data_IF_321747467249
#
_entry.id   IF_321747467249
#
_cell.length_a   1.000
_cell.length_b   1.000
_cell.length_c   1.000
_cell.angle_alpha   90.00
_cell.angle_beta   90.00
_cell.angle_gamma   90.00
#
_symmetry.space_group_name_H-M   'P 1'
#
loop_
_entity.id
_entity.type
_entity.pdbx_description
1 polymer ?
#
# COMPACT_ATOMS: atom_id res chain seq x y z
N UNK A 1 -2.14 -14.49 -17.73
CA UNK A 1 -0.72 -14.67 -18.14
C UNK A 1 -0.23 -13.02 -18.74
N UNK A 2 -0.53 -12.46 -19.71
CA UNK A 2 -0.57 -11.32 -20.73
C UNK A 2 -0.07 -10.19 -19.50
N UNK A 3 -0.90 -10.17 -18.62
CA UNK A 3 -0.42 -8.60 -17.74
C UNK A 3 0.71 -9.23 -16.86
N UNK A 4 0.49 -10.13 -16.52
CA UNK A 4 1.97 -10.72 -15.31
C UNK A 4 2.76 -10.36 -16.48
N UNK A 5 3.45 -10.66 -17.69
CA UNK A 5 4.65 -10.95 -18.39
C UNK A 5 5.16 -9.32 -19.08
N UNK A 6 3.56 -8.60 -19.04
CA UNK A 6 3.89 -7.08 -19.47
C UNK A 6 4.50 -6.18 -18.22
N UNK A 7 4.10 -7.04 -16.87
CA UNK A 7 4.36 -6.20 -15.51
C UNK A 7 5.79 -6.09 -15.46
N UNK A 8 6.11 -7.42 -15.68
CA UNK A 8 7.96 -8.01 -15.32
C UNK A 8 8.31 -7.32 -16.42
N UNK A 9 7.88 -7.04 -17.71
CA UNK A 9 8.86 -6.35 -18.86
C UNK A 9 8.84 -4.76 -18.30
N UNK A 10 8.04 -4.46 -18.13
CA UNK A 10 8.00 -2.92 -17.26
C UNK A 10 8.53 -2.60 -16.41
N UNK A 11 8.74 -3.54 -15.30
CA UNK A 11 9.66 -3.52 -14.08
C UNK A 11 11.02 -3.92 -14.58
N UNK A 12 11.69 -4.72 -15.44
CA UNK A 12 12.89 -4.95 -15.89
C UNK A 12 13.19 -3.42 -17.07
N UNK A 13 12.80 -3.07 -17.75
CA UNK A 13 12.62 -1.61 -18.59
C UNK A 13 13.30 -0.14 -17.81
N UNK A 14 12.10 -0.32 -16.74
CA UNK A 14 12.53 0.89 -15.69
C UNK A 14 13.86 0.44 -15.11
N UNK A 15 13.90 -0.34 -14.71
CA UNK A 15 15.15 -0.78 -13.50
C UNK A 15 16.73 -0.70 -14.52
N UNK A 16 16.17 -1.30 -15.94
CA UNK A 16 18.10 -1.23 -17.10
C UNK A 16 17.68 0.03 -17.56
N UNK A 17 17.04 1.13 -17.02
CA UNK A 17 17.34 2.78 -17.39
C UNK A 17 17.47 3.38 -16.14
N UNK A 18 17.49 2.58 -14.82
CA UNK A 18 18.06 3.50 -13.66
C UNK A 18 17.06 4.15 -13.07
N UNK A 19 15.77 3.71 -13.47
CA UNK A 19 14.33 4.30 -12.16
C UNK A 19 14.23 2.93 -11.62
N UNK A 20 14.13 3.24 -10.28
CA UNK A 20 13.78 2.45 -9.35
C UNK A 20 12.31 2.64 -9.15
N UNK A 21 11.55 1.20 -9.15
CA UNK A 21 10.11 0.96 -8.66
C UNK A 21 9.22 0.22 -8.23
N UNK A 22 8.04 0.62 -8.11
CA UNK A 22 7.47 -1.34 -7.60
C UNK A 22 5.73 -0.77 -7.54
N UNK A 23 5.18 -1.99 -8.40
CA UNK A 23 4.08 -2.23 -9.21
C UNK A 23 3.14 -2.27 -7.47
N UNK A 24 1.89 -1.53 -7.15
CA UNK A 24 1.65 -0.77 -6.48
C UNK A 24 0.27 -1.73 -6.42
N UNK A 25 0.00 -2.28 -6.69
CA UNK A 25 -1.76 -3.20 -6.69
C UNK A 25 -1.78 -4.14 -7.61
N UNK A 26 -2.71 -4.82 -8.24
CA UNK A 26 -2.72 -5.46 -9.30
C UNK A 26 -2.34 -6.86 -9.31
N UNK A 27 -1.00 -7.31 -9.95
CA UNK A 27 -0.26 -8.47 -9.77
C UNK A 27 0.27 -8.89 -8.39
N UNK A 28 1.10 -7.87 -7.80
CA UNK A 28 1.15 -7.90 -6.61
C UNK A 28 -0.11 -8.45 -5.08
N UNK A 29 -1.17 -7.39 -5.75
CA UNK A 29 -2.86 -8.12 -4.49
C UNK A 29 -2.68 -9.09 -4.80
N UNK A 30 -2.86 -9.96 -6.64
CA UNK A 30 -3.37 -11.39 -6.84
C UNK A 30 -2.05 -11.82 -6.54
N UNK A 31 -1.52 -12.05 -6.03
CA UNK A 31 -0.32 -13.36 -4.82
C UNK A 31 -0.73 -13.20 -3.73
N UNK A 32 -1.82 -12.89 -2.94
CA UNK A 32 -2.45 -12.58 -2.00
C UNK A 32 -3.83 -13.62 -1.96
N UNK A 33 -4.20 -13.76 -3.35
CA UNK A 33 -5.54 -14.92 -3.12
C UNK A 33 -5.50 -16.29 -3.11
N UNK A 34 -5.97 -16.91 -2.85
CA UNK A 34 -5.77 -18.39 -2.79
C UNK A 34 -5.69 -19.01 -4.35
N UNK A 35 -6.15 -18.42 -5.61
CA UNK A 35 -5.66 -18.34 -7.07
C UNK A 35 -5.73 -17.66 -7.06
N UNK A 36 -4.14 -17.17 -7.72
CA UNK A 36 -3.58 -15.47 -8.33
C UNK A 36 -4.43 -15.29 -9.71
N UNK A 37 -4.80 -16.32 -10.27
CA UNK A 37 -5.96 -16.07 -11.48
C UNK A 37 -7.03 -15.67 -11.51
N UNK A 38 -7.56 -15.77 -9.95
CA UNK A 38 -9.36 -15.18 -9.70
C UNK A 38 -9.32 -14.24 -9.56
N UNK A 39 -8.26 -13.16 -9.64
CA UNK A 39 -8.15 -11.71 -9.77
C UNK A 39 -8.18 -11.47 -11.38
N UNK A 40 -9.51 -10.49 -11.61
CA UNK A 40 -9.68 -9.82 -13.18
C UNK A 40 -8.75 -8.41 -12.83
N UNK A 41 -7.65 -8.73 -13.82
CA UNK A 41 -6.17 -8.26 -13.97
C UNK A 41 -7.09 -6.18 -14.18
N UNK A 42 -6.42 -5.55 -14.36
CA UNK A 42 -6.71 -4.18 -15.14
C UNK A 42 -5.16 -3.37 -15.46
N UNK A 43 -5.55 -2.43 -15.14
CA UNK A 43 -3.73 -1.62 -15.17
C UNK A 43 -2.78 -2.12 -14.53
N UNK A 44 -2.12 -1.75 -14.89
CA UNK A 44 -0.69 -1.66 -14.02
C UNK A 44 -0.24 0.06 -13.71
N UNK A 45 0.03 0.09 -12.59
CA UNK A 45 0.55 0.94 -11.05
C UNK A 45 1.32 0.66 -11.06
N UNK A 46 2.12 1.57 -11.29
CA UNK A 46 3.70 1.09 -11.12
C UNK A 46 4.11 2.79 -10.61
N UNK A 47 4.55 2.94 -9.40
CA UNK A 47 5.32 3.78 -8.60
C UNK A 47 6.79 4.10 -9.00
N UNK A 48 7.06 5.39 -9.83
CA UNK A 48 8.52 5.33 -9.63
C UNK A 48 9.32 6.14 -9.17
N UNK A 49 10.11 5.84 -8.14
CA UNK A 49 11.05 6.55 -7.33
C UNK A 49 11.97 7.84 -8.13
N UNK A 50 11.29 8.24 -8.37
CA UNK A 50 11.92 10.00 -9.13
C UNK A 50 11.52 11.26 -8.78
N UNK A 51 12.01 11.99 -9.62
CA UNK A 51 11.23 13.46 -9.86
C UNK A 51 9.69 13.47 -10.97
N UNK A 52 9.26 14.29 -10.63
CA UNK A 52 8.13 14.19 -11.62
C UNK A 52 8.73 14.14 -13.32
N UNK A 53 9.18 15.66 -13.42
CA UNK A 53 10.33 15.72 -14.03
C UNK A 53 10.75 14.50 -15.30
N UNK A 54 11.81 13.68 -14.20
CA UNK A 54 12.82 13.08 -15.08
C UNK A 54 11.54 11.63 -15.42
N UNK A 55 10.62 10.93 -14.73
CA UNK A 55 9.35 10.49 -15.48
C UNK A 55 8.71 10.87 -16.32
N UNK A 56 8.39 11.94 -16.35
CA UNK A 56 7.82 12.86 -17.95
C UNK A 56 8.89 12.67 -19.03
N UNK A 57 9.89 12.67 -18.91
CA UNK A 57 10.89 13.03 -19.48
C UNK A 57 11.53 11.29 -20.16
N UNK A 58 11.36 10.83 -19.37
CA UNK A 58 11.24 8.78 -19.59
C UNK A 58 10.09 8.46 -20.62
N UNK A 59 9.10 9.03 -19.71
CA UNK A 59 7.79 8.88 -20.52
C UNK A 59 7.71 9.13 -22.02
N UNK A 60 7.56 10.46 -22.09
CA UNK A 60 8.11 10.92 -23.65
C UNK A 60 9.06 10.09 -24.72
N UNK A 61 10.22 9.61 -24.21
CA UNK A 61 10.59 9.07 -24.80
C UNK A 61 10.65 7.49 -25.16
N UNK A 62 9.82 6.78 -24.40
CA UNK A 62 9.86 5.38 -24.32
C UNK A 62 8.05 4.86 -24.65
N UNK A 63 7.22 5.83 -24.47
CA UNK A 63 6.05 5.64 -24.59
C UNK A 63 4.82 6.15 -25.28
N UNK A 64 4.10 6.19 -26.02
CA UNK A 64 3.25 7.09 -26.63
C UNK A 64 2.14 7.23 -25.42
N UNK A 65 2.22 8.82 -25.07
CA UNK A 65 1.71 9.03 -24.07
C UNK A 65 0.30 9.35 -24.54
N UNK A 66 -0.67 9.24 -23.35
CA UNK A 66 -2.28 9.15 -23.69
C UNK A 66 -2.25 11.08 -23.15
N UNK A 67 -3.51 11.64 -23.50
CA UNK A 67 -3.67 12.88 -23.32
C UNK A 67 -3.93 13.14 -22.01
N UNK A 68 -4.39 12.21 -20.51
CA UNK A 68 -4.60 12.81 -19.49
C UNK A 68 -3.48 12.29 -18.30
N UNK A 69 -2.89 13.67 -18.36
CA UNK A 69 -1.57 14.05 -17.13
C UNK A 69 -2.06 14.17 -16.11
N UNK A 70 -2.40 13.32 -15.25
CA UNK A 70 -2.88 13.76 -13.73
C UNK A 70 -1.76 14.46 -12.38
N UNK A 71 -2.68 14.60 -11.45
CA UNK A 71 -1.38 15.06 -10.43
C UNK A 71 -0.27 13.83 -10.09
N UNK A 72 -1.29 13.00 -9.49
CA UNK A 72 -0.59 11.68 -8.84
C UNK A 72 0.01 10.33 -10.07
N UNK A 73 -0.55 10.53 -11.26
CA UNK A 73 0.22 9.95 -12.38
C UNK A 73 -0.06 10.42 -14.04
N UNK A 74 0.53 9.50 -14.78
CA UNK A 74 0.43 10.03 -16.27
C UNK A 74 0.46 8.35 -16.57
N UNK A 75 -1.21 8.28 -17.98
CA UNK A 75 -1.14 7.36 -18.43
C UNK A 75 -1.15 6.73 -19.16
N UNK A 76 -0.27 5.38 -19.89
CA UNK A 76 -0.12 5.36 -21.21
C UNK A 76 -0.37 3.72 -21.09
N UNK A 77 0.84 3.20 -22.42
CA UNK A 77 0.37 1.73 -22.56
C UNK A 77 1.46 1.16 -22.73
N UNK A 78 1.76 -0.22 -22.36
CA UNK A 78 3.12 -1.08 -23.31
C UNK A 78 2.13 -2.76 -23.76
N UNK A 79 2.77 -2.77 -24.89
CA UNK A 79 2.13 -4.50 -25.75
C UNK A 79 0.65 -4.35 -25.45
N UNK A 80 -0.37 -3.50 -25.55
CA UNK A 80 -1.88 -2.99 -25.18
C UNK A 80 -2.34 -3.37 -24.27
N UNK A 81 -1.71 -3.44 -23.03
CA UNK A 81 -1.69 -3.03 -21.67
C UNK A 81 -2.08 -1.32 -21.23
N UNK A 82 -2.63 -1.05 -20.37
CA UNK A 82 -2.87 -0.26 -19.76
C UNK A 82 -1.97 0.23 -18.56
N UNK A 83 -1.54 1.22 -18.48
CA UNK A 83 -0.11 1.37 -17.64
C UNK A 83 -0.17 2.83 -16.79
N UNK A 84 -0.44 2.98 -15.54
CA UNK A 84 -0.43 4.03 -14.63
C UNK A 84 0.98 4.41 -14.10
N UNK A 85 1.89 5.30 -14.65
CA UNK A 85 3.06 5.93 -14.09
C UNK A 85 2.93 6.62 -13.21
N UNK A 86 3.25 6.63 -11.70
CA UNK A 86 2.73 6.93 -10.58
C UNK A 86 4.15 8.00 -10.28
N UNK A 87 3.63 9.18 -9.90
CA UNK A 87 4.97 10.18 -9.42
C UNK A 87 4.78 9.73 -8.12
N UNK A 88 4.15 9.62 -7.37
CA UNK A 88 3.45 9.13 -5.75
C UNK A 88 2.38 7.81 -5.20
N UNK A 89 2.76 7.25 -4.79
CA UNK A 89 1.26 6.28 -4.67
C UNK A 89 0.33 6.76 -4.62
N UNK A 90 -0.32 7.41 -3.87
CA UNK A 90 -1.38 8.11 -3.39
C UNK A 90 -1.72 9.59 -2.71
N UNK A 91 -2.63 9.97 -3.36
CA UNK A 91 -3.25 11.33 -2.70
C UNK A 91 -3.87 11.66 -1.32
N UNK A 92 -4.02 12.82 -0.55
CA UNK A 92 -4.82 13.08 0.26
C UNK A 92 -5.92 14.45 0.28
N UNK A 93 -7.17 14.76 -0.05
CA UNK A 93 -7.94 15.74 0.06
C UNK A 93 -7.23 17.01 0.88
N UNK A 94 -6.83 16.29 2.26
CA UNK A 94 -6.48 17.17 3.47
C UNK A 94 -4.68 17.65 2.99
N UNK A 95 -4.50 19.32 3.17
CA UNK A 95 -2.91 19.00 2.81
C UNK A 95 -2.15 18.79 4.01
N UNK A 96 -2.48 19.30 4.99
CA UNK A 96 -1.74 18.50 5.97
C UNK A 96 -1.27 16.96 6.14
N UNK A 97 -2.52 16.24 5.92
CA UNK A 97 -2.52 14.90 5.94
C UNK A 97 -1.62 14.48 4.79
N UNK A 98 -1.73 14.87 3.67
CA UNK A 98 -0.85 14.46 2.09
C UNK A 98 0.10 14.98 2.51
N UNK A 99 0.65 16.30 2.95
CA UNK A 99 2.34 16.53 3.24
C UNK A 99 2.62 15.23 3.94
N UNK A 100 2.05 14.51 5.36
CA UNK A 100 2.79 13.59 6.46
C UNK A 100 2.48 12.41 5.33
N UNK A 101 1.47 11.90 4.60
CA UNK A 101 1.21 10.27 4.00
C UNK A 101 2.67 10.82 2.84
N UNK A 102 3.24 11.97 2.14
CA UNK A 102 4.19 11.93 1.17
C UNK A 102 5.49 11.77 1.41
N UNK A 103 5.46 12.34 3.04
CA UNK A 103 7.26 12.07 3.63
C UNK A 103 7.13 10.63 4.33
N UNK A 104 6.02 10.29 4.52
CA UNK A 104 6.09 8.57 4.79
C UNK A 104 5.91 7.75 3.67
N UNK A 105 5.37 7.83 2.06
CA UNK A 105 6.07 6.90 1.14
C UNK A 105 7.40 7.74 0.69
N UNK A 106 7.79 8.77 0.37
CA UNK A 106 9.47 8.54 1.03
C UNK A 106 10.55 8.31 1.52
N UNK A 107 9.76 8.15 2.88
CA UNK A 107 10.90 7.24 3.32
C UNK A 107 11.12 5.97 3.46
N UNK A 108 9.91 5.24 2.34
CA UNK A 108 9.83 3.85 2.67
C UNK A 108 9.84 3.50 1.53
N UNK A 109 10.21 4.38 0.22
CA UNK A 109 10.34 4.34 -1.09
C UNK A 109 11.23 3.13 -1.42
N UNK A 110 12.58 2.90 -0.75
CA UNK A 110 13.89 1.81 -1.43
C UNK A 110 13.54 0.79 -0.90
N UNK A 111 12.53 0.59 0.39
CA UNK A 111 12.31 -0.91 0.47
C UNK A 111 11.44 -1.57 -0.85
N UNK A 112 10.09 -0.69 -0.57
CA UNK A 112 9.56 -0.92 -1.81
C UNK A 112 9.98 -1.25 -3.07
N UNK A 113 10.59 -0.87 -3.81
CA UNK A 113 11.49 -0.71 -4.56
C UNK A 113 12.30 -2.06 -4.79
N UNK A 114 12.79 -2.45 -3.36
CA UNK A 114 13.68 -3.44 -3.33
C UNK A 114 13.06 -5.10 -3.03
N UNK A 115 11.69 -4.45 -2.69
CA UNK A 115 10.92 -6.14 -2.38
C UNK A 115 9.99 -7.14 -3.63
N UNK A 116 11.52 -7.83 -3.65
CA UNK A 116 11.33 -8.33 -5.67
C UNK A 116 10.64 -9.84 -4.93
N UNK A 117 9.02 -9.97 -5.51
CA UNK A 117 8.97 -11.26 -5.81
C UNK A 117 8.53 -11.55 -7.08
N UNK A 118 8.62 -13.31 -7.53
CA UNK A 118 8.86 -13.40 -8.36
C UNK A 118 7.00 -13.94 -8.81
N UNK A 119 6.54 -13.67 -10.30
CA UNK A 119 5.40 -14.30 -10.73
C UNK A 119 4.94 -15.32 -11.13
N UNK A 120 3.59 -15.78 -10.94
CA UNK A 120 3.12 -17.02 -11.47
C UNK A 120 3.59 -17.56 -12.47
N UNK A 121 3.90 -18.61 -13.28
CA UNK A 121 4.04 -19.49 -13.99
C UNK A 121 5.65 -18.83 -14.74
N UNK A 122 6.71 -18.48 -14.32
CA UNK A 122 7.67 -17.60 -14.50
C UNK A 122 7.86 -16.50 -15.46
N UNK A 123 6.38 -15.87 -15.12
CA UNK A 123 6.44 -14.24 -15.99
C UNK A 123 7.29 -13.37 -15.68
N UNK A 124 8.74 -13.59 -14.32
CA UNK A 124 9.52 -13.01 -14.17
C UNK A 124 9.14 -12.42 -12.49
N UNK A 125 9.84 -11.25 -12.57
CA UNK A 125 9.99 -10.84 -11.05
C UNK A 125 9.31 -9.16 -10.90
N UNK A 126 9.11 -9.11 -10.37
CA UNK A 126 8.29 -6.95 -10.21
C UNK A 126 8.67 -7.31 -8.58
N UNK A 127 8.83 -6.32 -8.23
CA UNK A 127 9.02 -5.17 -7.18
C UNK A 127 7.76 -5.35 -6.60
N UNK A 128 6.89 -5.24 -5.32
CA UNK A 128 5.93 -5.01 -4.53
C UNK A 128 5.90 -4.29 -3.46
N UNK A 129 4.51 -3.65 -2.76
CA UNK A 129 4.91 -2.96 -1.44
C UNK A 129 4.84 -4.05 -0.33
N UNK A 130 5.77 -4.21 0.98
CA UNK A 130 5.83 -5.15 1.76
C UNK A 130 4.72 -5.28 2.28
N UNK A 131 3.98 -5.84 3.07
CA UNK A 131 3.43 -6.17 4.08
C UNK A 131 2.45 -4.92 4.76
N UNK A 132 3.38 -4.28 5.12
CA UNK A 132 2.75 -3.34 6.54
C UNK A 132 2.44 -1.90 5.46
N UNK A 133 3.44 -2.02 4.80
CA UNK A 133 3.29 -0.72 3.31
C UNK A 133 1.75 -0.83 2.80
N UNK A 134 1.76 -2.06 2.32
CA UNK A 134 0.43 -2.17 1.54
C UNK A 134 -1.08 -2.21 2.16
N UNK A 135 -0.55 -2.04 3.47
CA UNK A 135 -2.11 -2.26 4.49
C UNK A 135 -2.79 -0.57 4.86
N UNK A 136 -1.10 0.23 4.66
CA UNK A 136 -1.53 1.48 4.58
C UNK A 136 -2.02 2.22 3.17
N UNK A 137 -1.50 1.57 2.83
CA UNK A 137 -0.93 1.84 0.88
C UNK A 137 -2.86 1.79 0.78
N UNK A 138 -3.61 0.55 0.51
CA UNK A 138 -4.51 0.41 0.24
C UNK A 138 -5.93 1.08 1.02
N UNK A 139 -5.80 1.30 1.94
CA UNK A 139 -6.38 2.07 2.97
C UNK A 139 -6.45 2.95 2.70
N UNK A 140 -5.61 3.61 2.72
CA UNK A 140 -5.38 5.26 1.51
C UNK A 140 -6.35 5.65 0.52
N UNK A 141 -5.91 4.53 -0.53
CA UNK A 141 -6.45 4.53 -1.93
C UNK A 141 -7.73 4.00 -1.81
N UNK A 142 -8.46 3.22 -0.98
CA UNK A 142 -9.60 3.00 -0.66
C UNK A 142 -10.71 4.51 -0.15
N UNK A 143 -9.78 5.42 0.79
CA UNK A 143 -10.57 6.53 0.98
C UNK A 143 -10.70 7.93 0.39
N UNK A 144 -9.59 7.74 -0.89
CA UNK A 144 -9.25 8.30 -2.00
C UNK A 144 -10.87 8.25 -2.79
N UNK A 145 -11.13 7.02 -3.05
CA UNK A 145 -12.10 6.42 -4.38
C UNK A 145 -13.54 6.39 -3.36
N UNK A 146 -13.23 6.11 -2.60
CA UNK A 146 -14.62 6.38 -1.60
C UNK A 146 -15.27 7.64 -1.82
N UNK A 147 -14.64 8.85 -1.94
CA UNK A 147 -15.28 10.12 -1.71
C UNK A 147 -14.99 11.10 -3.29
N UNK A 148 -14.97 10.25 -4.24
CA UNK A 148 -14.19 11.33 -5.38
C UNK A 148 -14.95 10.16 -6.51
N UNK A 149 -14.40 8.98 -6.74
CA UNK A 149 -14.78 8.22 -7.81
C UNK A 149 -16.36 7.11 -7.52
N UNK A 150 -16.22 6.64 -5.98
CA UNK A 150 -16.77 4.93 -6.16
C UNK A 150 -15.62 4.05 -5.58
N UNK A 151 -16.11 2.83 -4.59
CA UNK A 151 -15.26 2.25 -4.75
C UNK A 151 -16.09 0.90 -5.58
N UNK A 152 -15.45 0.10 -5.99
CA UNK A 152 -15.96 -0.81 -6.45
C UNK A 152 -15.93 -2.29 -6.40
N UNK A 153 -16.09 -3.58 -5.84
CA UNK A 153 -16.18 -4.87 -5.30
C UNK A 153 -14.46 -5.41 -5.41
N UNK A 154 -14.39 -5.40 -6.25
CA UNK A 154 -12.26 -5.98 -6.51
C UNK A 154 -11.64 -5.24 -5.69
N UNK A 155 -12.22 -3.53 -5.28
CA UNK A 155 -10.90 -3.02 -4.05
C UNK A 155 -11.43 -3.26 -3.39
N UNK A 156 -12.62 -3.66 -3.04
CA UNK A 156 -12.71 -4.16 -1.33
C UNK A 156 -12.11 -5.78 -0.87
N UNK A 157 -12.11 -6.63 -2.45
CA UNK A 157 -11.52 -7.44 -2.03
C UNK A 157 -10.30 -8.06 -1.73
N UNK A 158 -9.21 -6.72 -3.00
CA UNK A 158 -8.26 -6.89 -2.72
C UNK A 158 -7.42 -6.14 -1.24
N UNK A 159 -8.47 -5.23 -0.72
CA UNK A 159 -8.07 -4.91 0.76
C UNK A 159 -8.72 -5.78 1.68
N UNK A 160 -9.57 -6.94 1.83
CA UNK A 160 -9.60 -7.62 2.19
C UNK A 160 -8.63 -8.73 2.20
N UNK A 161 -7.74 -9.04 1.35
CA UNK A 161 -7.08 -10.32 1.37
C UNK A 161 -5.70 -9.17 1.55
N UNK A 162 -5.55 -8.05 1.63
CA UNK A 162 -4.07 -7.62 2.60
C UNK A 162 -4.07 -7.63 4.11
N UNK A 163 -5.43 -7.15 4.25
CA UNK A 163 -5.61 -7.29 5.82
C UNK A 163 -4.98 -8.94 6.51
N UNK A 164 -5.88 -9.74 5.77
CA UNK A 164 -5.74 -11.18 5.97
C UNK A 164 -4.02 -11.40 6.11
N UNK A 165 -3.32 -11.35 5.00
CA UNK A 165 -2.27 -11.35 5.20
C UNK A 165 -1.35 -10.91 6.19
N UNK A 166 -1.80 -9.51 6.50
CA UNK A 166 -0.68 -8.80 6.94
C UNK A 166 -1.00 -9.32 8.73
N UNK A 167 -2.27 -10.22 8.81
CA UNK A 167 -2.56 -10.21 10.24
C UNK A 167 -1.82 -11.79 10.59
N UNK A 168 -2.00 -12.52 9.20
CA UNK A 168 -0.69 -13.90 9.31
C UNK A 168 0.67 -13.59 9.67
N UNK A 169 1.20 -12.48 9.15
CA UNK A 169 2.31 -12.08 9.41
C UNK A 169 2.01 -11.83 10.46
N UNK A 170 1.24 -11.18 11.63
CA UNK A 170 1.34 -10.22 12.43
C UNK A 170 1.22 -11.53 13.68
N UNK A 171 0.66 -12.18 13.57
CA UNK A 171 0.75 -13.56 14.18
C UNK A 171 1.87 -14.43 14.58
N UNK A 172 2.61 -14.53 13.20
CA UNK A 172 3.85 -15.53 13.03
C UNK A 172 4.76 -14.52 13.85
N UNK A 173 4.79 -13.55 13.69
CA UNK A 173 5.92 -12.22 14.37
C UNK A 173 5.83 -11.84 15.74
N UNK A 174 4.69 -12.29 16.38
CA UNK A 174 4.66 -12.03 17.51
C UNK A 174 5.57 -13.21 18.71
N UNK A 175 6.01 -14.21 17.82
CA UNK A 175 7.13 -14.87 18.47
C UNK A 175 8.46 -14.36 17.93
N UNK A 176 8.68 -13.27 17.42
CA UNK A 176 10.08 -12.54 16.94
C UNK A 176 9.88 -11.45 17.51
N UNK A 177 10.59 -10.58 18.59
CA UNK A 177 10.44 -9.29 19.14
C UNK A 177 10.01 -7.87 18.19
N UNK A 178 9.84 -7.36 19.19
CA UNK A 178 9.53 -5.42 18.27
C UNK A 178 10.20 -4.98 17.83
N UNK A 179 11.20 -4.86 17.71
CA UNK A 179 12.35 -4.58 17.03
C UNK A 179 11.88 -3.46 15.96
N UNK A 180 10.86 -3.94 15.05
CA UNK A 180 11.31 -3.11 13.78
C UNK A 180 10.12 -1.66 13.43
N UNK A 181 9.61 -1.67 14.72
CA UNK A 181 8.59 -0.56 14.94
C UNK A 181 8.99 0.62 16.48
N UNK A 182 10.28 0.50 16.11
CA UNK A 182 10.64 1.54 17.29
C UNK A 182 10.71 2.88 16.90
N UNK A 183 9.58 3.64 16.62
CA UNK A 183 10.00 5.26 16.78
C UNK A 183 10.36 5.75 17.83
N UNK A 184 11.33 6.43 17.66
CA UNK A 184 12.45 7.26 18.70
C UNK A 184 11.22 8.44 19.02
N UNK A 185 10.41 8.65 19.85
CA UNK A 185 9.91 9.68 20.71
C UNK A 185 10.84 10.31 21.20
N UNK A 186 10.87 12.23 20.44
CA UNK A 186 11.62 12.25 21.59
C UNK A 186 11.34 12.87 22.87
N UNK A 187 12.24 12.87 23.85
CA UNK A 187 11.80 13.09 24.89
C UNK A 187 11.36 13.77 25.69
N UNK A 188 10.13 13.94 26.07
CA UNK A 188 9.01 14.90 26.73
C UNK A 188 9.35 14.09 28.23
N UNK A 189 10.13 14.42 29.24
CA UNK A 189 10.05 14.19 30.79
C UNK A 189 9.11 14.23 31.28
N UNK A 190 8.11 13.34 31.43
CA UNK A 190 7.17 13.74 33.00
C UNK A 190 7.12 12.12 33.14
N UNK A 191 7.39 11.84 34.43
CA UNK A 191 6.89 10.50 35.22
C UNK A 191 6.00 9.80 35.66
N UNK A 192 5.46 8.88 35.18
CA UNK A 192 4.36 7.88 35.27
C UNK A 192 4.35 7.14 36.66
N UNK A 193 3.60 7.01 37.85
CA UNK A 193 4.00 5.41 38.34
C UNK A 193 2.36 4.54 38.30
N UNK A 194 3.03 3.76 37.62
CA UNK A 194 1.89 2.43 38.00
C UNK A 194 2.35 1.20 37.07
N UNK A 195 3.13 0.57 37.48
CA UNK A 195 3.04 -1.02 36.53
C UNK A 195 1.98 -1.95 36.98
N UNK A 196 1.60 -2.20 35.39
CA UNK A 196 0.89 -3.86 35.24
C UNK A 196 0.85 -4.05 33.69
N UNK A 197 1.77 -5.71 33.32
CA UNK A 197 1.71 -5.78 32.37
C UNK A 197 0.54 -6.34 31.10
N UNK A 198 -0.59 -5.93 31.36
CA UNK A 198 -1.61 -6.18 31.04
C UNK A 198 -2.37 -4.93 29.93
N UNK A 199 -2.05 -4.29 30.98
CA UNK A 199 -2.09 -2.59 29.86
C UNK A 199 -1.22 -2.46 28.78
N UNK A 200 0.35 -2.62 28.64
CA UNK A 200 1.31 -2.70 27.65
C UNK A 200 0.40 -3.07 26.20
N UNK A 201 -0.17 -4.31 26.34
CA UNK A 201 -0.80 -5.09 24.66
C UNK A 201 -2.39 -3.68 24.36
N UNK A 202 -2.31 -3.47 25.57
CA UNK A 202 -3.93 -3.39 25.09
C UNK A 202 -3.48 -1.05 24.64
N UNK A 203 -2.51 -0.89 24.98
CA UNK A 203 -1.96 0.53 24.94
C UNK A 203 -1.10 0.71 23.49
N UNK A 204 -0.36 -0.28 22.93
CA UNK A 204 -0.05 -0.85 21.55
C UNK A 204 -0.82 -0.68 20.59
N UNK A 205 -2.08 -1.72 20.89
CA UNK A 205 -3.55 -1.69 19.64
C UNK A 205 -3.98 0.03 19.47
N UNK A 206 -4.20 0.46 21.08
CA UNK A 206 -5.25 1.89 20.34
C UNK A 206 -3.76 2.94 20.16
N UNK A 207 -2.51 3.13 20.26
CA UNK A 207 -1.61 3.44 19.52
C UNK A 207 -1.44 3.64 18.21
N UNK A 208 -1.25 2.16 17.55
CA UNK A 208 -0.99 1.99 16.21
C UNK A 208 -2.88 2.34 15.53
N UNK A 209 -3.81 2.13 15.96
CA UNK A 209 -5.32 2.73 15.45
C UNK A 209 -5.29 4.02 15.24
N UNK A 210 -4.81 4.73 16.42
CA UNK A 210 -4.93 6.04 16.61
C UNK A 210 -3.94 6.59 15.29
N UNK A 211 -3.08 5.92 14.78
CA UNK A 211 -2.05 6.68 13.38
C UNK A 211 -2.10 6.49 12.09
N UNK A 212 -3.37 5.02 12.20
CA UNK A 212 -3.87 5.06 10.74
C UNK A 212 -5.08 5.83 10.83
N UNK A 213 -5.84 5.87 12.06
CA UNK A 213 -7.23 6.95 11.70
C UNK A 213 -6.48 8.44 12.02
N UNK A 214 -5.69 8.80 11.97
CA UNK A 214 -4.91 10.12 11.96
C UNK A 214 -4.39 10.38 10.59
N UNK A 215 -3.98 9.58 10.09
CA UNK A 215 -3.49 9.78 8.30
C UNK A 215 -4.80 9.87 7.82
N UNK A 216 -6.04 9.10 8.24
CA UNK A 216 -7.19 8.53 7.01
C UNK A 216 -8.21 9.81 7.32
N UNK A 217 -7.79 10.88 8.19
CA UNK A 217 -8.33 12.53 8.16
C UNK A 217 -9.70 12.00 9.30
N UNK A 218 -9.62 12.66 10.56
CA UNK A 218 -10.85 12.33 11.23
C UNK A 218 -12.23 13.30 11.24
N UNK A 219 -13.05 13.57 10.25
CA UNK A 219 -14.01 13.90 10.31
C UNK A 219 -15.74 13.01 10.38
N UNK A 220 -15.23 11.70 9.38
CA UNK A 220 -16.23 10.58 9.61
C UNK A 220 -16.19 9.87 10.60
N UNK A 221 -15.27 9.78 11.50
CA UNK A 221 -15.13 8.38 12.06
C UNK A 221 -15.52 8.45 13.52
N UNK A 222 -16.44 9.41 14.52
CA UNK A 222 -16.76 9.44 15.49
C UNK A 222 -18.15 8.66 15.41
N UNK A 223 -18.61 7.95 14.70
CA UNK A 223 -19.88 7.52 14.79
C UNK A 223 -19.47 5.89 14.77
N UNK A 224 -18.51 5.36 13.92
CA UNK A 224 -18.44 3.94 13.49
C UNK A 224 -17.04 3.50 14.99
N UNK A 225 -16.63 4.52 15.65
CA UNK A 225 -15.55 3.88 16.45
C UNK A 225 -16.09 4.10 18.11
N UNK A 226 -17.36 4.22 18.39
CA UNK A 226 -18.10 4.07 19.99
C UNK A 226 -19.04 2.71 19.95
N UNK A 227 -18.85 2.18 19.34
CA UNK A 227 -18.84 0.85 19.59
C UNK A 227 -17.65 -0.13 19.07
N UNK A 228 -17.50 -0.90 20.11
CA UNK A 228 -15.64 -1.80 20.02
C UNK A 228 -15.94 -2.95 19.15
N UNK A 229 -17.42 -3.42 18.59
CA UNK A 229 -17.81 -4.46 17.68
C UNK A 229 -17.08 -4.38 16.22
N UNK A 230 -16.61 -3.20 15.46
CA UNK A 230 -16.37 -3.47 14.24
C UNK A 230 -14.63 -4.22 14.18
N UNK A 231 -13.91 -3.55 15.20
CA UNK A 231 -12.56 -4.72 15.06
C UNK A 231 -13.08 -6.23 15.75
N UNK A 232 -13.82 -6.33 16.63
CA UNK A 232 -14.38 -8.00 17.03
C UNK A 232 -14.63 -8.72 15.92
N UNK A 233 -15.39 -8.30 14.78
CA UNK A 233 -15.71 -8.55 13.75
C UNK A 233 -14.64 -8.57 12.57
N UNK A 234 -13.26 -7.86 12.48
CA UNK A 234 -12.15 -7.99 12.09
C UNK A 234 -11.83 -9.26 12.32
N UNK A 235 -11.39 -9.38 13.70
CA UNK A 235 -10.57 -10.87 14.34
C UNK A 235 -11.14 -11.83 13.87
N UNK A 236 -12.65 -11.95 13.73
CA UNK A 236 -13.12 -13.33 13.58
C UNK A 236 -13.21 -13.57 11.96
N UNK A 237 -13.17 -12.53 11.37
CA UNK A 237 -12.83 -12.59 9.70
C UNK A 237 -11.24 -13.13 9.86
N UNK A 238 -10.88 -12.61 10.39
CA UNK A 238 -9.34 -13.00 10.33
C UNK A 238 -8.83 -14.57 10.91
N UNK A 239 -9.99 -14.97 11.59
CA UNK A 239 -9.68 -16.51 12.07
C UNK A 239 -10.65 -17.41 10.74
N UNK A 240 -11.23 -16.70 9.85
CA UNK A 240 -11.72 -17.79 8.26
C UNK A 240 -11.09 -17.36 7.29
N UNK A 241 -10.10 -16.80 7.87
CA UNK A 241 -8.63 -17.49 6.68
C UNK A 241 -7.52 -18.55 6.84
N UNK A 242 -7.88 -19.31 8.02
CA UNK A 242 -7.11 -20.12 8.51
C UNK A 242 -7.78 -21.64 7.43
#
# INVERSE_FOLDING_TARGET
>A
MKVNAVASKLFSMLREDGLRCCILKGQGNALMYPNPYSRTPGDIDVWVNASRERIMEYAQKKFELGDDIRLQHLETSLDGVPVELHFFPCSMNNPIYHARLQKWFKRNADLQCSHIVGLPDGAGDIAIPTMAFNVVYQLTHLYHHFFDEGIGMRQIIDYYYVVCDFYKVYQNSSKITPSLFTIKEGSTSHPDPLSSGAREKTALLGARNRYALRLAGHQSSRHILRDGTAWGKLAEVGNSCL
#
